data_IF_099399341778
#
_entry.id   IF_099399341778
#
_cell.length_a   1.000
_cell.length_b   1.000
_cell.length_c   1.000
_cell.angle_alpha   90.00
_cell.angle_beta   90.00
_cell.angle_gamma   90.00
#
_symmetry.space_group_name_H-M   'P 1'
#
loop_
_entity.id
_entity.type
_entity.pdbx_description
1 polymer ?
#
# COMPACT_ATOMS: atom_id res chain seq x y z
N UNK A 1 15.96 -21.24 -48.25
CA UNK A 1 15.74 -19.93 -47.08
C UNK A 1 16.73 -19.78 -46.86
N UNK A 2 16.74 -18.04 -46.98
CA UNK A 2 17.72 -17.76 -46.28
C UNK A 2 17.50 -16.93 -45.02
N UNK A 3 18.53 -17.45 -43.88
CA UNK A 3 18.29 -16.85 -42.47
C UNK A 3 18.68 -15.52 -41.76
N UNK A 4 18.57 -14.28 -43.14
CA UNK A 4 18.82 -12.90 -42.44
C UNK A 4 18.35 -12.58 -41.59
N UNK A 5 16.79 -12.86 -41.00
CA UNK A 5 16.24 -12.89 -39.65
C UNK A 5 16.51 -13.16 -38.65
N UNK A 6 17.63 -12.65 -37.34
CA UNK A 6 17.74 -13.62 -36.19
C UNK A 6 17.53 -12.63 -35.20
N UNK A 7 17.30 -13.13 -33.97
CA UNK A 7 16.68 -12.75 -32.90
C UNK A 7 17.69 -11.60 -32.18
N UNK A 8 17.54 -10.95 -31.75
CA UNK A 8 18.51 -10.29 -30.24
C UNK A 8 18.41 -10.78 -29.45
N UNK A 9 19.64 -11.23 -28.82
CA UNK A 9 19.92 -12.33 -27.39
C UNK A 9 20.41 -11.08 -26.44
N UNK A 10 21.67 -10.26 -26.79
CA UNK A 10 21.87 -9.55 -25.94
C UNK A 10 21.41 -8.02 -27.08
N UNK A 11 20.99 -7.63 -25.54
CA UNK A 11 20.71 -6.05 -25.60
C UNK A 11 22.38 -5.01 -25.93
N UNK A 12 22.03 -3.80 -26.88
CA UNK A 12 23.12 -2.68 -27.68
C UNK A 12 23.33 -2.54 -25.98
N UNK A 13 24.75 -2.38 -25.54
CA UNK A 13 25.01 -1.55 -24.50
C UNK A 13 25.76 -0.24 -24.69
N UNK A 14 25.23 0.72 -23.97
CA UNK A 14 25.75 1.91 -23.88
C UNK A 14 26.76 2.80 -23.43
N UNK A 15 27.20 3.42 -24.08
CA UNK A 15 29.31 3.45 -23.98
C UNK A 15 29.58 4.75 -24.66
N UNK A 16 30.76 4.21 -25.43
CA UNK A 16 31.44 5.37 -26.11
C UNK A 16 30.64 5.94 -27.41
N UNK A 17 30.30 5.31 -27.98
CA UNK A 17 29.81 5.77 -29.25
C UNK A 17 28.60 7.21 -29.54
N UNK A 18 27.31 6.78 -28.33
CA UNK A 18 26.60 7.97 -27.89
C UNK A 18 26.26 8.86 -26.77
N UNK A 19 27.43 9.40 -26.40
CA UNK A 19 26.82 10.28 -24.90
C UNK A 19 28.04 9.54 -24.13
N UNK A 20 28.64 8.68 -23.76
CA UNK A 20 30.41 8.07 -23.46
C UNK A 20 30.98 9.04 -23.61
N UNK A 21 32.51 8.87 -22.79
CA UNK A 21 33.72 9.49 -23.01
C UNK A 21 34.24 9.22 -24.53
N UNK A 22 33.93 9.85 -25.09
CA UNK A 22 34.32 9.68 -26.45
C UNK A 22 35.94 9.36 -26.67
N UNK A 23 36.51 8.42 -27.23
CA UNK A 23 37.93 8.59 -27.86
C UNK A 23 38.58 8.76 -28.77
N UNK A 24 37.21 9.46 -29.94
CA UNK A 24 37.77 10.59 -31.21
C UNK A 24 36.73 11.81 -30.82
N UNK A 25 37.36 12.72 -31.31
CA UNK A 25 37.00 14.45 -30.95
C UNK A 25 35.66 14.25 -30.98
N UNK A 26 35.52 15.19 -30.26
CA UNK A 26 33.96 16.22 -30.15
C UNK A 26 33.48 16.43 -31.45
N UNK A 27 32.42 15.85 -32.37
CA UNK A 27 31.41 15.97 -33.12
C UNK A 27 30.96 17.55 -33.23
N UNK A 28 30.68 18.05 -34.12
CA UNK A 28 30.24 19.24 -34.41
C UNK A 28 28.47 18.94 -35.08
N UNK A 29 28.18 18.15 -35.05
CA UNK A 29 26.92 17.12 -35.89
C UNK A 29 25.86 17.72 -34.24
N UNK A 30 24.88 18.29 -34.56
CA UNK A 30 24.05 18.55 -33.39
C UNK A 30 22.34 18.66 -34.26
N UNK A 31 21.45 17.91 -33.31
CA UNK A 31 20.04 17.79 -34.02
C UNK A 31 18.92 18.90 -33.39
N UNK A 32 18.09 18.97 -34.56
CA UNK A 32 17.20 20.14 -33.91
C UNK A 32 16.62 19.98 -32.19
N UNK A 33 16.70 18.81 -31.88
CA UNK A 33 16.58 18.83 -30.59
C UNK A 33 17.66 19.00 -29.42
N UNK A 34 18.84 19.78 -29.95
CA UNK A 34 19.58 19.24 -28.71
C UNK A 34 19.63 21.34 -28.87
N UNK A 35 18.98 21.96 -29.42
CA UNK A 35 19.20 23.28 -29.54
C UNK A 35 18.71 23.11 -27.93
N UNK A 36 19.27 24.62 -27.41
CA UNK A 36 19.33 25.49 -26.46
C UNK A 36 17.84 25.49 -25.78
N UNK A 37 16.99 24.93 -25.16
CA UNK A 37 15.32 24.82 -24.69
C UNK A 37 15.66 24.59 -23.08
N UNK A 38 14.45 25.23 -22.74
CA UNK A 38 14.24 25.78 -20.64
C UNK A 38 16.11 25.52 -20.35
N UNK A 39 16.29 26.67 -20.98
CA UNK A 39 17.90 26.97 -19.91
C UNK A 39 17.77 27.19 -18.46
N UNK A 40 16.14 27.76 -18.20
CA UNK A 40 16.15 28.15 -16.54
C UNK A 40 15.61 26.86 -15.66
N UNK A 41 15.90 26.36 -14.71
CA UNK A 41 15.47 25.66 -13.72
C UNK A 41 14.63 26.68 -12.54
N UNK A 42 13.32 25.59 -12.49
CA UNK A 42 12.20 26.62 -11.79
C UNK A 42 12.84 25.72 -10.43
N UNK A 43 13.31 26.50 -9.10
CA UNK A 43 13.29 26.14 -8.16
C UNK A 43 11.95 26.33 -7.40
N UNK A 44 11.85 25.07 -6.43
CA UNK A 44 10.96 25.34 -5.19
C UNK A 44 10.30 26.44 -4.19
N UNK A 45 9.79 27.10 -5.06
CA UNK A 45 8.70 27.79 -3.58
C UNK A 45 8.51 27.78 -2.16
N UNK A 46 8.52 28.90 -1.42
CA UNK A 46 8.17 28.45 -0.19
C UNK A 46 6.52 28.18 -0.21
N UNK A 47 6.21 26.99 0.69
CA UNK A 47 4.77 26.08 0.80
C UNK A 47 4.90 25.25 -0.87
N UNK A 48 5.74 25.00 -1.49
CA UNK A 48 5.90 24.07 -2.80
C UNK A 48 6.85 22.78 -2.14
N UNK A 49 7.08 22.66 -0.86
CA UNK A 49 7.41 21.54 0.04
C UNK A 49 9.14 21.92 -0.40
N UNK A 50 9.84 23.47 -0.21
CA UNK A 50 11.27 23.38 0.12
C UNK A 50 12.02 22.82 0.88
N UNK A 51 13.29 22.56 0.97
CA UNK A 51 13.98 21.39 1.15
C UNK A 51 14.24 21.71 2.67
N UNK A 52 13.80 22.69 3.48
CA UNK A 52 14.33 23.38 4.36
C UNK A 52 12.38 23.03 5.47
N UNK A 53 11.54 23.69 4.81
CA UNK A 53 10.40 23.17 4.93
C UNK A 53 10.24 21.90 5.44
N UNK A 54 10.38 20.96 4.72
CA UNK A 54 10.38 19.40 4.96
C UNK A 54 10.96 19.10 6.36
N UNK A 55 12.41 19.49 6.17
CA UNK A 55 13.22 19.31 7.06
C UNK A 55 12.64 19.89 8.85
N UNK A 56 11.96 20.79 8.76
CA UNK A 56 11.78 21.63 9.87
C UNK A 56 10.06 20.32 10.48
N UNK A 57 9.55 20.07 9.03
CA UNK A 57 8.10 19.36 9.76
C UNK A 57 8.72 17.51 10.01
N UNK A 58 7.31 17.52 11.00
CA UNK A 58 7.87 15.85 11.49
C UNK A 58 6.52 15.35 10.80
N UNK A 59 7.25 14.49 9.66
CA UNK A 59 6.34 13.44 8.69
C UNK A 59 5.85 12.52 9.03
N UNK A 60 6.17 11.93 10.18
CA UNK A 60 5.51 10.93 10.93
C UNK A 60 3.86 11.74 11.00
N UNK A 61 3.84 12.36 12.22
CA UNK A 61 2.77 12.77 12.54
C UNK A 61 1.77 13.60 11.80
N UNK A 62 2.50 14.27 10.97
CA UNK A 62 1.49 14.40 9.50
C UNK A 62 0.88 13.07 9.09
N UNK A 63 1.36 12.77 8.71
CA UNK A 63 0.92 11.25 8.16
C UNK A 63 -0.29 10.34 9.12
N UNK A 64 0.30 10.48 10.27
CA UNK A 64 -0.45 9.50 10.93
C UNK A 64 -2.25 10.44 11.03
N UNK A 65 -1.72 11.94 11.38
CA UNK A 65 -3.06 12.21 11.49
C UNK A 65 -3.63 12.83 9.84
N UNK A 66 -3.21 12.65 9.15
CA UNK A 66 -3.57 12.30 7.55
C UNK A 66 -4.73 11.13 7.21
N UNK A 67 -3.90 10.24 7.75
CA UNK A 67 -4.34 8.60 7.62
C UNK A 67 -5.56 8.96 8.83
N UNK A 68 -5.33 9.16 9.56
CA UNK A 68 -6.80 8.85 11.11
C UNK A 68 -8.10 10.19 10.31
N UNK A 69 -7.88 11.03 9.57
CA UNK A 69 -8.89 11.99 8.99
C UNK A 69 -9.19 11.13 7.81
N UNK A 70 -8.45 10.34 7.06
CA UNK A 70 -8.66 9.78 5.80
C UNK A 70 -9.74 8.37 5.78
N UNK A 71 -9.33 8.15 7.14
CA UNK A 71 -9.81 6.23 7.91
C UNK A 71 -11.10 6.57 8.43
N UNK A 72 -11.64 7.99 9.31
CA UNK A 72 -12.68 8.26 9.67
C UNK A 72 -13.67 9.06 8.85
N UNK A 73 -13.03 9.45 7.57
CA UNK A 73 -14.03 9.82 6.37
C UNK A 73 -14.50 8.44 5.61
N UNK A 74 -13.02 7.89 5.07
CA UNK A 74 -13.68 6.19 4.34
C UNK A 74 -14.18 5.50 4.79
N UNK A 75 -14.42 5.25 6.77
CA UNK A 75 -15.34 4.67 7.24
C UNK A 75 -16.10 4.72 7.55
N UNK A 76 -16.88 6.03 7.46
CA UNK A 76 -18.25 6.07 6.86
C UNK A 76 -18.67 6.10 5.43
N UNK A 77 -18.03 6.13 4.79
CA UNK A 77 -18.23 5.62 3.68
C UNK A 77 -18.48 4.31 3.40
N UNK A 78 -17.12 3.31 3.95
CA UNK A 78 -17.28 2.16 3.80
C UNK A 78 -18.62 1.57 4.61
N UNK A 79 -18.91 2.27 5.68
CA UNK A 79 -20.06 1.14 6.36
C UNK A 79 -21.32 1.74 5.74
N UNK A 80 -21.77 2.59 5.24
CA UNK A 80 -23.00 2.88 4.37
C UNK A 80 -22.85 2.19 3.05
N UNK A 81 -21.91 1.86 2.14
CA UNK A 81 -21.55 0.34 1.17
C UNK A 81 -21.68 -0.43 1.70
N UNK A 82 -21.34 -0.93 2.74
CA UNK A 82 -21.06 -2.31 3.35
C UNK A 82 -22.71 -2.38 3.78
N UNK A 83 -23.52 -1.92 4.38
CA UNK A 83 -24.67 -2.04 4.83
C UNK A 83 -25.91 -2.26 3.43
N UNK A 84 -25.25 -1.66 2.41
CA UNK A 84 -26.01 -1.84 1.03
C UNK A 84 -24.95 -3.21 0.15
N UNK A 85 -24.22 -3.79 0.15
CA UNK A 85 -23.46 -4.64 -0.05
C UNK A 85 -23.11 -5.70 0.89
N UNK A 86 -23.68 -5.88 1.90
CA UNK A 86 -23.21 -6.91 3.09
C UNK A 86 -24.01 -8.16 2.46
N UNK A 87 -25.14 -8.01 2.10
CA UNK A 87 -25.79 -9.22 1.27
C UNK A 87 -24.79 -9.62 0.11
N UNK A 88 -23.58 -8.91 -0.23
CA UNK A 88 -22.80 -9.17 -1.57
C UNK A 88 -21.86 -9.58 -1.81
N UNK A 89 -21.01 -9.67 -0.33
CA UNK A 89 -19.77 -9.38 -0.85
C UNK A 89 -18.92 -10.19 0.37
N UNK A 90 -18.79 -11.32 0.48
CA UNK A 90 -18.12 -12.18 1.35
C UNK A 90 -17.69 -13.62 -0.08
N UNK A 91 -16.98 -13.44 -0.93
CA UNK A 91 -16.65 -14.47 -1.35
C UNK A 91 -15.04 -14.13 -2.26
N UNK A 92 -14.02 -13.99 -1.79
CA UNK A 92 -13.10 -13.21 -2.74
C UNK A 92 -11.22 -13.60 -1.69
N UNK A 93 -11.79 -14.70 -0.94
CA UNK A 93 -10.65 -15.54 -0.56
C UNK A 93 -10.70 -16.66 -2.01
N UNK A 94 -9.35 -16.83 -2.55
CA UNK A 94 -9.25 -18.05 -3.09
C UNK A 94 -8.97 -18.22 -5.12
N UNK A 95 -8.51 -16.71 -5.57
CA UNK A 95 -7.88 -16.48 -7.20
C UNK A 95 -6.98 -15.47 -7.08
N UNK A 96 -5.75 -16.31 -6.67
CA UNK A 96 -4.77 -15.60 -7.23
C UNK A 96 -4.88 -16.14 -8.76
N UNK A 97 -5.84 -15.01 -9.77
CA UNK A 97 -4.91 -15.41 -11.01
C UNK A 97 -3.40 -14.87 -11.58
N UNK A 98 -2.72 -15.13 -12.38
CA UNK A 98 -1.80 -14.64 -12.84
C UNK A 98 -1.56 -13.48 -13.13
N UNK A 99 -1.98 -12.15 -13.10
CA UNK A 99 -2.22 -10.75 -13.67
C UNK A 99 -1.35 -10.54 -15.28
N UNK A 100 -1.41 -11.42 -15.99
CA UNK A 100 -1.38 -11.63 -17.40
C UNK A 100 -2.46 -11.48 -18.41
N UNK A 101 -3.68 -10.65 -18.06
CA UNK A 101 -4.26 -10.18 -19.13
C UNK A 101 -4.41 -8.83 -19.94
N UNK A 102 -3.95 -9.07 -20.78
CA UNK A 102 -3.74 -7.77 -22.09
C UNK A 102 -5.76 -7.15 -21.57
N UNK A 103 -5.53 -5.90 -21.99
CA UNK A 103 -6.63 -5.22 -21.36
C UNK A 103 -7.92 -4.63 -22.79
N UNK A 104 -8.42 -5.79 -23.53
CA UNK A 104 -9.01 -6.06 -24.24
C UNK A 104 -10.42 -7.08 -24.16
N UNK A 105 -10.15 -8.20 -23.57
CA UNK A 105 -11.13 -9.21 -23.10
C UNK A 105 -12.18 -8.45 -21.94
N UNK A 106 -12.76 -7.73 -22.50
CA UNK A 106 -13.83 -7.30 -21.09
C UNK A 106 -15.39 -7.75 -22.58
N UNK A 107 -15.42 -8.98 -22.28
CA UNK A 107 -17.08 -9.53 -22.15
C UNK A 107 -17.02 -11.33 -21.78
N UNK A 108 -17.53 -11.04 -20.81
CA UNK A 108 -17.50 -12.55 -20.33
C UNK A 108 -18.58 -12.83 -19.41
N UNK A 109 -19.98 -12.29 -19.91
CA UNK A 109 -21.24 -12.83 -19.31
C UNK A 109 -21.33 -13.92 -17.66
N UNK A 110 -21.24 -13.15 -17.12
CA UNK A 110 -21.32 -14.34 -15.64
C UNK A 110 -22.99 -14.61 -15.77
N UNK A 111 -23.41 -15.68 -16.08
CA UNK A 111 -24.63 -16.30 -15.63
C UNK A 111 -24.72 -16.87 -14.49
N UNK A 112 -25.68 -15.80 -13.72
CA UNK A 112 -26.13 -16.07 -12.56
C UNK A 112 -27.01 -17.81 -12.48
N UNK A 113 -26.13 -18.50 -12.00
CA UNK A 113 -27.40 -19.52 -11.56
C UNK A 113 -27.46 -19.08 -10.40
N UNK A 114 -28.52 -19.63 -9.64
CA UNK A 114 -29.04 -19.69 -8.25
C UNK A 114 -29.39 -20.86 -8.28
N UNK A 115 -29.04 -22.12 -7.04
CA UNK A 115 -29.27 -22.94 -6.67
C UNK A 115 -28.94 -22.79 -5.27
N UNK A 116 -29.94 -22.65 -4.68
CA UNK A 116 -30.47 -22.69 -3.14
C UNK A 116 -30.85 -23.84 -2.93
N UNK A 117 -29.71 -24.41 -1.33
CA UNK A 117 -29.69 -25.51 -0.88
C UNK A 117 -29.23 -25.32 0.71
N UNK A 118 -29.99 -25.32 1.36
CA UNK A 118 -30.61 -24.96 3.00
C UNK A 118 -30.05 -26.28 3.59
N UNK A 119 -28.25 -25.95 4.62
CA UNK A 119 -28.08 -27.12 5.52
C UNK A 119 -27.70 -25.86 6.43
N UNK A 120 -28.64 -26.09 7.98
CA UNK A 120 -28.96 -25.43 9.09
C UNK A 120 -27.12 -25.90 9.89
N UNK A 121 -27.23 -25.05 10.60
CA UNK A 121 -26.96 -24.99 12.47
C UNK A 121 -25.43 -25.49 12.59
N UNK A 122 -24.74 -24.57 13.98
CA UNK A 122 -23.66 -25.05 15.06
C UNK A 122 -22.82 -23.95 15.29
N UNK A 123 -22.98 -23.15 15.89
CA UNK A 123 -22.53 -23.62 17.56
C UNK A 123 -20.95 -22.90 17.87
N UNK A 124 -20.63 -21.70 18.20
CA UNK A 124 -19.57 -21.03 18.27
C UNK A 124 -19.57 -19.88 19.33
N UNK A 125 -20.35 -20.25 20.74
CA UNK A 125 -20.10 -19.52 22.02
C UNK A 125 -19.36 -19.76 22.97
N UNK A 126 -18.69 -21.09 22.79
CA UNK A 126 -17.90 -21.58 23.91
C UNK A 126 -16.00 -20.36 24.26
N UNK A 127 -16.12 -19.66 23.04
CA UNK A 127 -14.67 -19.02 22.33
C UNK A 127 -14.84 -17.73 22.95
N UNK A 128 -16.08 -17.16 23.05
CA UNK A 128 -16.20 -15.94 23.82
C UNK A 128 -16.26 -16.25 24.98
N UNK A 129 -16.73 -16.73 25.42
CA UNK A 129 -16.69 -16.95 27.30
C UNK A 129 -15.37 -17.29 27.58
N UNK A 130 -14.43 -18.00 27.50
CA UNK A 130 -13.08 -18.04 27.60
C UNK A 130 -12.37 -16.69 27.12
N UNK A 131 -12.32 -16.25 26.57
CA UNK A 131 -11.65 -14.61 26.55
C UNK A 131 -12.05 -13.45 27.68
N UNK A 132 -13.20 -14.07 27.57
CA UNK A 132 -14.04 -12.26 29.20
C UNK A 132 -13.45 -13.43 30.45
N UNK A 133 -13.15 -14.59 30.42
CA UNK A 133 -12.87 -14.94 31.99
C UNK A 133 -11.38 -14.69 32.03
N UNK A 134 -10.56 -14.67 30.95
CA UNK A 134 -8.58 -14.69 30.95
C UNK A 134 -8.51 -13.12 31.49
N UNK A 135 -9.21 -12.26 30.85
CA UNK A 135 -9.22 -10.14 30.85
C UNK A 135 -9.42 -9.96 32.09
N UNK A 136 -10.47 -10.82 32.90
CA UNK A 136 -11.22 -10.63 34.42
C UNK A 136 -9.97 -10.93 35.37
N UNK A 137 -9.62 -12.32 34.86
CA UNK A 137 -8.18 -12.73 36.00
C UNK A 137 -7.04 -11.69 35.74
N UNK A 138 -6.56 -11.29 34.58
CA UNK A 138 -5.27 -10.44 34.13
C UNK A 138 -6.01 -9.01 34.85
N UNK A 139 -6.83 -8.50 34.86
CA UNK A 139 -7.55 -7.47 35.80
C UNK A 139 -7.35 -7.62 37.57
N UNK A 140 -7.73 -8.76 37.58
CA UNK A 140 -7.55 -8.96 38.96
C UNK A 140 -6.32 -9.36 39.32
N UNK A 141 -5.39 -9.89 38.54
CA UNK A 141 -4.01 -9.70 39.36
C UNK A 141 -3.00 -8.52 38.93
N UNK A 142 -3.81 -7.79 37.90
CA UNK A 142 -3.34 -6.07 37.85
C UNK A 142 -3.37 -5.37 38.70
N UNK A 143 -4.55 -5.36 39.34
CA UNK A 143 -5.09 -4.58 40.75
C UNK A 143 -4.61 -4.97 41.63
N UNK A 144 -4.04 -6.42 42.18
CA UNK A 144 -3.34 -6.92 43.62
C UNK A 144 -1.92 -6.75 43.54
N UNK A 145 -0.65 -6.62 42.22
CA UNK A 145 -0.16 -6.00 41.54
C UNK A 145 0.11 -4.96 41.98
N UNK A 146 -0.61 -4.31 41.47
CA UNK A 146 -0.78 -2.20 42.36
C UNK A 146 -0.90 -1.87 43.32
N UNK A 147 -1.82 -3.03 44.08
CA UNK A 147 -1.81 -2.84 45.71
C UNK A 147 -0.62 -3.66 46.06
N UNK A 148 0.12 -4.47 45.75
CA UNK A 148 1.26 -5.01 46.29
C UNK A 148 2.32 -3.91 46.15
N UNK A 149 2.46 -3.13 44.68
CA UNK A 149 3.16 -2.22 44.58
C UNK A 149 3.41 -0.79 45.91
N UNK A 150 2.09 -0.63 45.94
CA UNK A 150 0.80 0.81 46.45
C UNK A 150 1.74 -0.29 48.42
N UNK A 151 1.07 -0.80 48.84
CA UNK A 151 2.20 -1.42 50.18
C UNK A 151 3.42 -1.64 50.34
N UNK A 152 4.47 -2.07 49.12
CA UNK A 152 5.16 -2.19 49.82
C UNK A 152 6.57 -0.63 49.27
N UNK A 153 5.70 0.57 48.98
CA UNK A 153 6.17 1.86 48.95
C UNK A 153 6.16 2.49 50.34
N UNK A 154 4.89 1.95 50.97
CA UNK A 154 4.69 2.45 52.49
C UNK A 154 5.28 2.70 53.60
N UNK A 155 6.72 1.08 52.92
CA UNK A 155 7.44 0.81 54.38
C UNK A 155 8.80 1.23 53.91
N UNK A 156 9.39 2.90 54.09
CA UNK A 156 10.61 3.09 54.07
C UNK A 156 10.35 4.04 55.16
N UNK A 157 11.36 4.28 56.14
CA UNK A 157 11.16 5.15 56.95
C UNK A 157 12.67 6.10 56.60
#
# INVERSE_FOLDING_TARGET
MTTAARPTWAPAKGGNEQGGARIFGASQKYSSRDVAAHTTLKPRREGQHTKEEVEKKNLRDELEERERRHFSSKDKSYSDDRDRRRGNQLLLEDRIVPRSVDADDSDVDIKSDDDSDDESDDDDEDDTEALMAELDQIKKERVEERLRKYKGVTVSP
#
